data_IF_700175864620
#
_entry.id   IF_700175864620
#
_cell.length_a   1.000
_cell.length_b   1.000
_cell.length_c   1.000
_cell.angle_alpha   90.00
_cell.angle_beta   90.00
_cell.angle_gamma   90.00
#
_symmetry.space_group_name_H-M   'P 1'
#
loop_
_entity.id
_entity.type
_entity.pdbx_description
1 polymer ?
#
# COMPACT_ATOMS: atom_id res chain seq x y z
N UNK A 1 5.68 24.96 32.66
CA UNK A 1 5.27 23.75 32.46
C UNK A 1 5.03 23.43 31.09
N UNK A 2 5.85 22.54 30.07
CA UNK A 2 5.68 22.58 28.68
C UNK A 2 5.04 21.87 28.57
N UNK A 3 3.68 21.81 27.36
CA UNK A 3 2.97 20.84 27.25
C UNK A 3 3.56 19.83 25.63
N UNK A 4 3.86 18.53 26.28
CA UNK A 4 3.75 17.68 25.43
C UNK A 4 2.56 17.47 24.44
N UNK A 5 2.66 18.49 23.52
CA UNK A 5 1.68 18.37 22.36
C UNK A 5 2.58 17.33 20.94
N UNK A 6 2.01 16.70 20.32
CA UNK A 6 2.74 15.98 19.36
C UNK A 6 2.60 14.33 19.81
N UNK A 7 1.98 13.64 20.32
CA UNK A 7 2.41 11.40 20.46
C UNK A 7 0.56 11.47 20.90
N UNK A 8 -0.19 11.99 20.21
CA UNK A 8 -1.68 11.58 20.66
C UNK A 8 -2.35 10.13 19.46
N UNK A 9 -2.58 8.88 19.66
CA UNK A 9 -2.85 8.19 18.35
C UNK A 9 -4.64 7.89 19.06
N UNK A 10 -5.30 7.69 17.45
CA UNK A 10 -6.41 6.80 17.27
C UNK A 10 -5.89 5.45 17.49
N UNK A 11 -7.16 4.44 18.13
CA UNK A 11 -6.78 2.99 17.24
C UNK A 11 -8.27 2.61 17.39
N UNK A 12 -8.07 2.31 16.21
CA UNK A 12 -9.76 1.28 15.18
C UNK A 12 -9.16 -0.02 14.93
N UNK A 13 -9.85 -1.05 15.76
CA UNK A 13 -9.06 -2.64 16.39
C UNK A 13 -10.97 -3.17 15.75
N UNK A 14 -10.99 -4.40 15.54
CA UNK A 14 -11.76 -5.29 14.88
C UNK A 14 -12.22 -6.13 16.81
N UNK A 15 -10.98 -6.39 16.99
CA UNK A 15 -10.99 -7.21 18.39
C UNK A 15 -10.54 -6.60 19.46
N UNK A 16 -11.06 -6.32 21.11
CA UNK A 16 -10.91 -6.15 21.94
C UNK A 16 -9.74 -6.21 22.44
N UNK A 17 -8.82 -7.34 22.22
CA UNK A 17 -7.30 -8.01 22.53
C UNK A 17 -6.55 -6.92 21.89
N UNK A 18 -6.94 -6.43 20.50
CA UNK A 18 -5.86 -5.72 20.05
C UNK A 18 -5.79 -4.23 20.53
N UNK A 19 -7.00 -3.89 20.77
CA UNK A 19 -6.32 -2.64 21.71
C UNK A 19 -5.08 -2.54 22.74
N UNK A 20 -5.48 -3.60 23.84
CA UNK A 20 -4.00 -3.94 24.70
C UNK A 20 -2.74 -4.11 24.00
N UNK A 21 -2.99 -5.00 23.04
CA UNK A 21 -2.00 -5.72 22.24
C UNK A 21 -0.86 -4.35 21.36
N UNK A 22 -1.33 -3.21 20.86
CA UNK A 22 -1.05 -2.66 20.75
C UNK A 22 -0.64 -0.98 21.23
N UNK A 23 -1.44 -0.69 22.34
CA UNK A 23 -1.25 0.26 23.25
C UNK A 23 -0.08 0.23 23.57
N UNK A 24 -0.07 -1.06 24.90
CA UNK A 24 1.52 -1.58 25.33
C UNK A 24 2.48 -1.10 24.75
N UNK A 25 3.20 -1.55 23.38
CA UNK A 25 4.09 -1.32 22.87
C UNK A 25 4.63 0.08 22.34
N UNK A 26 3.19 1.14 21.84
CA UNK A 26 2.72 2.45 21.78
C UNK A 26 3.34 3.53 22.73
N UNK A 27 2.35 2.73 23.66
CA UNK A 27 2.84 4.08 24.88
C UNK A 27 4.39 3.96 25.72
N UNK A 28 5.17 2.47 25.51
CA UNK A 28 6.30 2.21 25.65
C UNK A 28 7.81 2.86 24.92
N UNK A 29 6.99 3.70 23.67
CA UNK A 29 7.26 4.42 22.46
C UNK A 29 7.20 5.79 23.11
N UNK A 30 6.23 6.20 23.93
CA UNK A 30 6.31 7.61 24.45
C UNK A 30 4.83 8.10 23.58
N UNK A 31 3.74 7.48 22.89
CA UNK A 31 2.57 7.35 22.31
C UNK A 31 1.45 7.99 23.54
N UNK A 32 0.45 8.68 23.58
CA UNK A 32 -0.62 8.32 24.59
C UNK A 32 -1.82 8.13 23.27
N UNK A 33 -2.39 6.82 23.64
CA UNK A 33 -3.52 6.87 23.19
C UNK A 33 -4.77 7.00 23.64
N UNK A 34 -4.91 8.22 22.54
CA UNK A 34 -6.20 9.30 22.77
C UNK A 34 -7.62 8.76 23.05
N UNK A 35 -7.77 7.71 21.57
CA UNK A 35 -9.49 7.09 21.60
C UNK A 35 -9.04 6.01 21.06
N UNK A 36 -9.52 4.92 21.06
CA UNK A 36 -9.70 3.24 21.49
C UNK A 36 -11.47 2.97 20.59
N UNK A 37 -11.46 2.54 19.40
CA UNK A 37 -12.44 1.92 18.67
C UNK A 37 -12.34 0.60 18.33
N UNK A 38 -13.56 -0.06 19.27
CA UNK A 38 -13.49 -1.44 18.98
C UNK A 38 -14.97 -1.81 17.66
N UNK A 39 -14.62 -1.50 16.44
CA UNK A 39 -15.94 -1.72 15.34
C UNK A 39 -16.11 -3.34 16.25
N UNK A 40 -17.54 -3.20 17.00
CA UNK A 40 -18.42 -4.13 16.89
C UNK A 40 -19.62 -4.51 16.27
N UNK A 41 -20.18 -5.12 16.37
CA UNK A 41 -21.37 -5.61 15.35
C UNK A 41 -22.33 -4.63 15.46
N UNK A 42 -22.51 -3.52 14.91
CA UNK A 42 -23.72 -3.07 14.05
C UNK A 42 -23.87 -1.32 15.79
N UNK A 43 -23.10 -1.61 16.67
CA UNK A 43 -23.05 -0.32 17.47
C UNK A 43 -22.03 0.27 17.76
N UNK A 44 -21.52 1.36 16.54
CA UNK A 44 -20.89 2.69 16.55
C UNK A 44 -22.30 3.96 16.71
N UNK A 45 -22.74 4.20 18.32
CA UNK A 45 -23.60 5.28 18.18
C UNK A 45 -23.50 6.19 17.44
N UNK A 46 -24.38 6.32 16.53
CA UNK A 46 -24.37 7.29 15.77
C UNK A 46 -24.75 8.75 15.82
N UNK A 47 -23.92 9.20 16.41
CA UNK A 47 -23.26 10.84 16.37
C UNK A 47 -22.05 11.18 15.26
N UNK A 48 -22.53 11.13 14.00
CA UNK A 48 -21.30 11.00 13.03
C UNK A 48 -20.17 10.90 12.90
N UNK A 49 -19.64 10.24 12.63
CA UNK A 49 -17.82 10.15 12.39
C UNK A 49 -17.12 11.34 12.37
N UNK A 50 -17.64 12.48 12.23
CA UNK A 50 -17.22 14.15 12.41
C UNK A 50 -16.72 14.21 14.29
N UNK A 51 -15.16 13.89 14.30
CA UNK A 51 -14.94 14.34 15.68
C UNK A 51 -14.52 12.98 16.50
N UNK A 52 -14.77 11.45 16.20
CA UNK A 52 -14.43 10.50 16.52
C UNK A 52 -12.91 10.69 16.87
N UNK A 53 -11.91 11.14 16.47
CA UNK A 53 -10.69 10.97 16.81
C UNK A 53 -9.86 12.21 16.84
N UNK A 54 -11.15 13.32 17.58
CA UNK A 54 -10.80 14.92 18.07
C UNK A 54 -9.44 14.94 18.70
N UNK A 55 -8.33 15.46 18.34
CA UNK A 55 -6.84 15.81 18.70
C UNK A 55 -6.70 14.56 18.80
N UNK A 56 -6.23 13.69 18.10
CA UNK A 56 -5.16 12.78 17.41
C UNK A 56 -4.60 13.40 16.18
N UNK A 57 -3.37 12.45 16.49
CA UNK A 57 -2.52 13.05 15.28
C UNK A 57 -2.09 12.14 14.60
N UNK A 58 -2.59 10.87 14.31
CA UNK A 58 -2.46 9.84 13.43
C UNK A 58 -3.38 8.71 14.04
N UNK A 59 -3.88 7.66 13.51
CA UNK A 59 -5.10 6.46 13.58
C UNK A 59 -4.41 5.44 13.15
N UNK A 60 -3.92 4.32 13.68
CA UNK A 60 -3.62 3.15 13.54
C UNK A 60 -4.56 2.30 13.16
N UNK A 61 -5.12 1.58 12.14
CA UNK A 61 -6.17 0.66 12.01
C UNK A 61 -5.82 -0.89 11.72
N UNK A 62 -5.86 -1.61 12.90
CA UNK A 62 -6.01 -3.32 13.14
C UNK A 62 -6.64 -4.00 12.41
N UNK A 63 -7.06 -4.37 11.39
CA UNK A 63 -7.97 -5.33 10.78
C UNK A 63 -7.94 -6.64 10.96
N UNK A 64 -6.71 -7.15 12.20
CA UNK A 64 -7.05 -8.94 12.23
C UNK A 64 -8.23 -9.31 13.05
N UNK A 65 -9.15 -10.01 12.15
CA UNK A 65 -10.15 -11.04 12.10
C UNK A 65 -11.36 -9.85 11.85
N UNK A 66 -11.15 -9.15 10.64
CA UNK A 66 -12.23 -8.04 10.88
C UNK A 66 -13.37 -9.17 9.67
N UNK A 67 -14.65 -8.79 9.90
CA UNK A 67 -15.75 -9.31 8.75
C UNK A 67 -16.10 -8.07 7.81
N UNK A 68 -16.91 -8.86 6.82
CA UNK A 68 -16.87 -7.72 5.72
C UNK A 68 -17.76 -6.34 6.30
N UNK A 69 -18.78 -6.60 7.36
CA UNK A 69 -19.88 -5.14 7.73
C UNK A 69 -18.79 -4.44 8.40
N UNK A 70 -17.78 -4.54 9.34
CA UNK A 70 -16.49 -3.99 9.72
C UNK A 70 -15.60 -3.57 8.95
N UNK A 71 -15.62 -3.97 7.98
CA UNK A 71 -14.77 -3.65 7.15
C UNK A 71 -15.49 -2.34 5.88
N UNK A 72 -16.73 -2.50 5.69
CA UNK A 72 -17.41 -1.34 5.32
C UNK A 72 -18.02 -0.25 5.75
N UNK A 73 -17.68 -0.34 7.10
CA UNK A 73 -17.78 0.95 8.11
C UNK A 73 -16.27 1.60 8.38
N UNK A 74 -15.42 1.01 7.97
CA UNK A 74 -14.14 1.61 8.05
C UNK A 74 -13.79 2.61 6.88
N UNK A 75 -14.65 2.06 5.53
CA UNK A 75 -14.75 2.84 4.83
C UNK A 75 -15.06 4.32 4.88
N UNK A 76 -16.49 4.09 5.62
CA UNK A 76 -17.00 5.68 5.82
C UNK A 76 -16.02 6.16 6.77
N UNK A 77 -15.18 5.61 7.87
CA UNK A 77 -14.80 6.69 8.79
C UNK A 77 -13.52 6.56 8.20
N UNK A 78 -12.48 5.96 7.48
CA UNK A 78 -11.78 6.73 6.39
C UNK A 78 -11.58 7.48 5.69
N UNK A 79 -13.01 7.91 4.82
CA UNK A 79 -13.14 8.88 4.17
C UNK A 79 -13.78 9.77 4.77
N UNK A 80 -14.22 10.17 5.56
CA UNK A 80 -14.39 11.31 6.52
C UNK A 80 -12.99 11.66 7.31
N UNK A 81 -12.05 11.36 7.71
CA UNK A 81 -11.18 11.83 8.13
C UNK A 81 -9.88 12.59 7.71
N UNK A 82 -9.75 13.53 7.19
CA UNK A 82 -8.26 13.90 6.98
C UNK A 82 -6.91 13.38 7.82
N UNK A 83 -6.75 12.64 8.68
CA UNK A 83 -5.97 12.42 9.30
C UNK A 83 -5.32 10.62 8.60
N UNK A 84 -3.88 11.35 8.90
CA UNK A 84 -3.01 10.04 8.44
C UNK A 84 -3.31 8.53 9.02
N UNK A 85 -3.72 7.64 8.54
CA UNK A 85 -4.28 6.44 8.65
C UNK A 85 -3.19 5.35 7.94
N UNK A 86 -2.65 4.49 9.20
CA UNK A 86 -1.65 3.68 8.74
C UNK A 86 -2.40 2.23 9.30
N UNK A 87 -2.65 1.45 8.31
CA UNK A 87 -2.88 0.04 8.98
C UNK A 87 -1.87 -0.63 9.37
N UNK A 88 -1.84 -1.48 10.40
CA UNK A 88 -1.35 -2.54 10.95
C UNK A 88 -1.64 -3.72 10.75
N UNK A 89 -0.26 -4.03 9.99
CA UNK A 89 -0.26 -5.45 9.69
C UNK A 89 0.21 -6.61 11.14
N UNK A 90 -0.54 -7.82 10.86
CA UNK A 90 -0.84 -8.63 12.30
C UNK A 90 1.16 -9.53 12.62
N UNK A 91 1.93 -9.54 11.62
CA UNK A 91 2.82 -10.13 11.64
C UNK A 91 4.39 -9.64 13.07
N UNK A 92 4.14 -10.48 13.83
CA UNK A 92 4.72 -10.19 15.28
C UNK A 92 5.91 -10.37 15.46
N UNK A 93 6.90 -10.11 14.63
CA UNK A 93 8.41 -10.30 14.78
C UNK A 93 9.12 -9.10 15.98
N UNK A 94 9.88 -9.28 16.15
CA UNK A 94 10.57 -8.98 17.56
C UNK A 94 11.14 -7.14 17.07
N UNK A 95 11.06 -6.96 16.07
CA UNK A 95 10.86 -5.37 15.60
C UNK A 95 10.35 -4.67 14.91
N UNK A 96 8.83 -5.28 15.30
CA UNK A 96 7.33 -4.96 14.69
C UNK A 96 7.36 -3.22 15.15
N UNK A 97 7.25 -3.78 16.71
CA UNK A 97 6.56 -1.60 17.64
C UNK A 97 7.83 -0.88 17.12
N UNK A 98 9.15 -0.83 16.75
CA UNK A 98 10.12 -0.31 16.71
C UNK A 98 9.34 0.18 15.46
N UNK A 99 9.15 -0.17 14.21
CA UNK A 99 9.11 -0.04 13.04
C UNK A 99 7.81 0.56 12.86
N UNK A 100 6.49 0.08 13.94
CA UNK A 100 5.66 0.95 14.02
C UNK A 100 5.77 2.40 14.27
N UNK A 101 6.35 2.29 15.22
CA UNK A 101 6.61 3.60 16.20
C UNK A 101 7.35 4.36 14.82
N UNK A 102 8.28 4.32 14.85
CA UNK A 102 9.69 5.08 13.18
C UNK A 102 8.49 5.58 12.22
N UNK A 103 7.63 4.71 11.97
CA UNK A 103 6.41 5.00 10.57
C UNK A 103 5.66 6.03 11.02
N UNK A 104 5.18 5.89 12.28
CA UNK A 104 4.26 7.01 12.80
C UNK A 104 4.72 8.34 13.44
N UNK A 105 5.91 8.09 13.26
CA UNK A 105 7.01 9.37 13.93
C UNK A 105 7.03 9.99 12.22
N UNK A 106 7.34 9.15 11.57
CA UNK A 106 7.80 9.45 9.87
C UNK A 106 6.46 10.58 9.18
N UNK A 107 5.45 9.64 9.28
CA UNK A 107 3.90 10.17 8.78
C UNK A 107 3.63 11.18 9.54
N UNK A 108 3.64 11.45 10.82
CA UNK A 108 3.31 12.75 11.71
C UNK A 108 4.09 13.98 11.13
N UNK A 109 5.48 13.36 10.79
CA UNK A 109 6.60 14.38 10.63
C UNK A 109 6.40 15.28 9.57
N UNK A 110 5.59 14.22 8.71
CA UNK A 110 5.81 14.81 7.55
C UNK A 110 4.37 15.40 7.42
N UNK A 111 3.27 15.40 8.27
CA UNK A 111 2.26 15.63 8.41
C UNK A 111 2.64 17.29 8.63
N UNK A 112 3.19 17.22 9.92
CA UNK A 112 3.50 19.06 10.73
C UNK A 112 4.21 19.47 9.27
N UNK A 113 4.99 19.20 8.41
CA UNK A 113 5.60 19.96 7.53
C UNK A 113 4.83 20.30 6.84
N UNK A 114 3.68 19.54 6.24
CA UNK A 114 3.15 19.45 5.07
C UNK A 114 2.20 20.38 5.44
N UNK A 115 1.38 20.52 6.35
CA UNK A 115 0.06 21.48 7.50
C UNK A 115 1.19 22.39 7.48
N UNK A 116 2.22 22.46 7.71
CA UNK A 116 2.81 24.06 8.20
C UNK A 116 3.05 24.78 6.51
N UNK A 117 3.91 23.20 5.71
CA UNK A 117 4.07 24.14 4.19
C UNK A 117 2.49 24.50 3.68
N UNK A 118 1.27 23.95 4.17
CA UNK A 118 0.11 24.25 3.40
C UNK A 118 -0.74 25.35 4.18
N UNK A 119 -0.35 25.79 5.39
CA UNK A 119 -0.93 26.99 6.28
C UNK A 119 -0.16 28.19 6.01
N UNK A 120 1.17 27.89 5.33
CA UNK A 120 1.77 29.05 3.96
C UNK A 120 1.75 29.39 3.07
N UNK A 121 0.58 28.42 2.31
CA UNK A 121 0.46 28.64 1.04
C UNK A 121 -1.72 28.44 1.05
N UNK A 122 -2.08 28.38 2.22
CA UNK A 122 -3.57 28.53 2.08
C UNK A 122 -3.91 29.73 2.28
N UNK A 123 -4.27 30.75 1.51
CA UNK A 123 -5.48 31.60 0.99
C UNK A 123 -5.58 31.18 -0.31
N UNK A 124 -6.64 30.09 0.21
CA UNK A 124 -7.15 29.92 -1.27
C UNK A 124 -7.48 28.40 -1.73
N UNK A 125 -8.72 27.52 -1.91
CA UNK A 125 -9.23 26.37 -1.81
C UNK A 125 -8.28 25.29 -2.70
N UNK A 126 -8.12 24.39 -2.41
CA UNK A 126 -8.53 23.12 -3.29
C UNK A 126 -8.42 21.96 -2.63
N UNK A 127 -9.46 21.05 -2.52
CA UNK A 127 -9.96 19.88 -2.08
C UNK A 127 -9.96 18.53 -3.30
N UNK A 128 -8.96 17.80 -3.30
CA UNK A 128 -8.87 16.54 -3.68
C UNK A 128 -9.92 16.20 -4.46
N UNK A 129 -10.29 15.50 -5.41
CA UNK A 129 -11.84 15.27 -5.77
C UNK A 129 -11.50 14.05 -5.43
N UNK A 130 -12.44 13.31 -5.10
CA UNK A 130 -12.42 11.71 -4.49
C UNK A 130 -13.11 11.39 -5.98
N UNK A 131 -12.69 10.28 -6.66
CA UNK A 131 -13.73 9.36 -7.89
C UNK A 131 -14.51 8.77 -7.38
N UNK A 132 -16.18 9.10 -7.38
CA UNK A 132 -17.24 8.39 -7.29
C UNK A 132 -17.05 7.07 -8.03
N UNK A 133 -17.78 5.54 -7.05
CA UNK A 133 -17.81 4.90 -7.45
C UNK A 133 -18.51 4.73 -9.16
N UNK A 134 -17.59 4.51 -10.14
CA UNK A 134 -18.43 4.54 -11.12
C UNK A 134 -17.94 2.74 -11.30
N UNK A 135 -19.09 1.48 -10.73
CA UNK A 135 -19.22 0.65 -11.45
C UNK A 135 -18.53 0.48 -12.88
N UNK A 136 -17.27 0.05 -13.18
CA UNK A 136 -17.16 -0.15 -14.42
C UNK A 136 -18.18 -1.33 -14.74
N UNK A 137 -18.93 -0.99 -15.46
CA UNK A 137 -20.28 -1.81 -16.53
C UNK A 137 -18.74 -2.87 -16.99
N UNK A 138 -18.71 -3.92 -17.52
CA UNK A 138 -17.91 -4.59 -18.54
C UNK A 138 -18.05 -4.05 -20.12
N UNK A 139 -17.74 -3.39 -19.85
CA UNK A 139 -16.94 -2.96 -21.48
C UNK A 139 -16.29 -3.85 -22.33
N UNK A 140 -17.08 -4.61 -23.14
CA UNK A 140 -16.45 -6.01 -24.12
C UNK A 140 -15.29 -5.23 -24.63
N UNK A 141 -13.78 -4.79 -24.36
CA UNK A 141 -12.91 -3.64 -24.90
C UNK A 141 -12.54 -4.89 -25.08
N UNK A 142 -11.38 -5.40 -26.54
CA UNK A 142 -10.60 -6.03 -26.74
C UNK A 142 -9.36 -5.58 -25.98
N UNK A 143 -9.05 -5.87 -24.79
CA UNK A 143 -8.05 -5.53 -24.19
C UNK A 143 -6.62 -5.95 -24.60
N UNK A 144 -5.57 -4.84 -24.79
CA UNK A 144 -4.59 -5.56 -25.32
C UNK A 144 -3.82 -6.60 -24.00
N UNK A 145 -3.36 -7.70 -24.29
CA UNK A 145 -2.58 -8.38 -23.65
C UNK A 145 -1.22 -7.43 -23.07
N UNK A 146 -0.62 -7.22 -21.96
CA UNK A 146 0.36 -6.83 -21.17
C UNK A 146 1.45 -7.24 -21.76
N UNK A 147 2.21 -6.27 -22.44
CA UNK A 147 3.92 -6.58 -22.63
C UNK A 147 4.58 -6.23 -21.53
N UNK A 148 4.02 -4.91 -20.76
CA UNK A 148 4.84 -4.77 -19.59
C UNK A 148 4.31 -4.52 -18.12
N UNK A 149 4.64 -5.18 -17.78
CA UNK A 149 4.57 -5.98 -16.46
C UNK A 149 5.46 -5.24 -15.23
N UNK A 150 4.77 -4.35 -14.42
CA UNK A 150 5.20 -4.05 -12.83
C UNK A 150 4.87 -4.64 -11.71
N UNK A 151 5.73 -5.32 -10.44
CA UNK A 151 5.33 -5.16 -9.54
C UNK A 151 5.47 -4.72 -8.54
N UNK A 152 4.52 -4.31 -7.88
CA UNK A 152 3.91 -3.36 -6.90
C UNK A 152 4.46 -4.28 -4.96
N UNK A 153 5.30 -3.62 -4.65
CA UNK A 153 4.99 -4.67 -3.07
C UNK A 153 5.28 -3.57 -1.92
N UNK A 154 4.57 -3.82 -0.80
CA UNK A 154 4.72 -3.26 0.24
C UNK A 154 4.07 -3.67 1.32
N UNK A 155 4.30 -3.33 2.53
CA UNK A 155 4.21 -3.42 4.20
C UNK A 155 3.32 -2.52 4.99
N UNK A 156 4.26 -2.55 5.74
CA UNK A 156 3.26 -1.14 6.74
C UNK A 156 3.74 0.40 6.29
N UNK A 157 2.46 0.79 5.94
CA UNK A 157 2.43 2.46 5.08
C UNK A 157 2.34 1.84 3.35
N UNK A 158 2.48 0.96 2.98
CA UNK A 158 2.38 0.49 1.59
C UNK A 158 0.58 0.77 0.54
N UNK A 159 -0.27 0.86 1.71
CA UNK A 159 -1.71 1.37 1.16
C UNK A 159 -1.52 3.10 0.70
N UNK A 160 -0.77 3.68 1.72
CA UNK A 160 -0.43 4.63 1.32
C UNK A 160 0.17 5.35 0.21
N UNK A 161 1.26 4.99 0.07
CA UNK A 161 2.40 4.65 -0.85
C UNK A 161 1.56 4.37 -2.33
N UNK A 162 0.93 3.18 -2.43
CA UNK A 162 0.13 3.07 -3.73
C UNK A 162 -0.95 4.07 -3.73
N UNK A 163 -1.80 5.04 -3.09
CA UNK A 163 -2.81 6.28 -3.09
C UNK A 163 -2.06 6.81 -4.16
N UNK A 164 -0.90 7.47 -3.26
CA UNK A 164 -0.18 8.27 -3.70
C UNK A 164 0.47 7.97 -5.11
N UNK A 165 0.74 6.93 -5.33
CA UNK A 165 1.32 6.51 -6.79
C UNK A 165 -0.12 6.45 -7.62
N UNK A 166 -1.05 5.56 -7.29
CA UNK A 166 -1.93 5.74 -8.27
C UNK A 166 -2.56 6.77 -8.33
N UNK A 167 -2.91 7.81 -8.01
CA UNK A 167 -3.29 9.27 -7.30
C UNK A 167 -2.68 10.32 -8.70
N UNK A 168 -1.09 10.04 -9.35
CA UNK A 168 -0.58 10.54 -9.69
C UNK A 168 -0.15 10.31 -11.06
N UNK A 169 -0.71 8.88 -11.14
CA UNK A 169 -0.30 7.98 -12.32
C UNK A 169 -1.24 8.78 -13.95
N UNK A 170 -1.34 8.75 -15.04
CA UNK A 170 -2.08 9.22 -15.50
C UNK A 170 -2.36 8.00 -16.17
N UNK A 171 -3.81 7.80 -16.88
CA UNK A 171 -4.28 6.95 -17.34
C UNK A 171 -4.30 6.19 -18.69
N UNK A 172 -4.19 5.17 -19.10
CA UNK A 172 -4.15 4.68 -20.30
C UNK A 172 -2.91 4.49 -21.06
N UNK A 173 -1.72 4.06 -19.69
CA UNK A 173 -0.12 3.80 -20.44
C UNK A 173 0.03 2.16 -20.34
N UNK A 174 0.81 1.36 -21.24
CA UNK A 174 0.40 0.32 -22.09
C UNK A 174 1.25 -0.84 -20.84
N UNK A 175 0.83 -0.72 -19.77
CA UNK A 175 1.16 -1.45 -18.52
C UNK A 175 -0.06 -1.84 -17.56
N UNK A 176 0.67 -3.22 -17.44
CA UNK A 176 -0.67 -3.78 -16.19
C UNK A 176 0.34 -3.75 -14.70
N UNK A 177 -0.27 -4.02 -13.81
CA UNK A 177 0.25 -4.20 -12.61
C UNK A 177 -0.40 -5.10 -11.42
N UNK A 178 0.65 -5.65 -10.72
CA UNK A 178 0.67 -6.40 -9.96
C UNK A 178 1.05 -6.30 -8.31
N UNK A 179 -0.21 -5.82 -7.35
CA UNK A 179 -0.20 -5.44 -6.37
C UNK A 179 0.18 -6.42 -4.98
N UNK A 180 1.29 -6.64 -4.39
CA UNK A 180 1.46 -7.68 -3.54
C UNK A 180 1.73 -6.53 -2.40
N UNK A 181 0.67 -6.77 -1.71
CA UNK A 181 0.58 -6.01 -0.03
C UNK A 181 1.02 -7.19 0.82
N UNK A 182 1.80 -7.28 1.93
CA UNK A 182 1.76 -7.97 3.02
C UNK A 182 0.14 -7.25 3.98
N UNK A 183 -1.15 -7.97 3.56
CA UNK A 183 -2.50 -7.71 4.32
C UNK A 183 -2.46 -8.73 4.30
N UNK A 184 -3.92 -9.28 4.72
CA UNK A 184 -4.32 -10.79 5.29
C UNK A 184 -5.31 -10.64 4.35
N UNK A 185 -5.16 -11.63 3.97
CA UNK A 185 -5.77 -12.43 2.40
C UNK A 185 -7.36 -12.29 2.52
N UNK A 186 -8.27 -11.85 3.71
CA UNK A 186 -9.58 -11.64 3.98
C UNK A 186 -9.89 -9.87 4.14
N UNK A 187 -8.61 -9.08 3.85
CA UNK A 187 -9.10 -7.87 2.99
C UNK A 187 -8.44 -7.35 2.28
N UNK A 188 -8.17 -8.12 0.87
CA UNK A 188 -7.35 -7.80 -0.26
C UNK A 188 -8.50 -7.07 -1.13
N UNK A 189 -9.72 -7.74 -1.07
CA UNK A 189 -11.04 -6.77 -1.73
C UNK A 189 -10.65 -5.37 -1.49
N UNK A 190 -11.16 -5.15 -0.09
CA UNK A 190 -10.94 -3.86 1.18
C UNK A 190 -10.23 -3.30 0.14
N UNK A 191 -8.42 -3.23 0.09
CA UNK A 191 -7.81 -2.58 -0.40
C UNK A 191 -7.81 -2.30 -2.38
N UNK A 192 -8.38 -3.32 -2.62
CA UNK A 192 -8.68 -3.43 -4.49
C UNK A 192 -9.67 -2.35 -4.08
N UNK A 193 -11.02 -2.43 -3.55
CA UNK A 193 -12.00 -1.38 -3.63
C UNK A 193 -11.29 0.65 -2.90
N UNK A 194 -10.79 0.70 -2.22
CA UNK A 194 -10.06 1.86 -1.51
C UNK A 194 -9.52 2.08 -2.95
N UNK A 195 -8.02 1.57 -3.40
CA UNK A 195 -7.40 1.98 -4.85
C UNK A 195 -8.61 2.28 -5.83
N UNK A 196 -9.60 2.39 -6.09
CA UNK A 196 -10.42 2.27 -7.32
C UNK A 196 -10.41 3.63 -7.32
N UNK A 197 -10.84 4.62 -5.90
CA UNK A 197 -10.84 6.02 -5.88
C UNK A 197 -10.13 6.67 -6.24
N UNK A 198 -8.71 6.14 -6.43
CA UNK A 198 -7.05 6.73 -6.59
C UNK A 198 -7.04 6.20 -8.12
N UNK A 199 -7.53 5.69 -9.27
CA UNK A 199 -6.80 5.46 -10.28
C UNK A 199 -7.90 5.33 -11.22
N UNK A 200 -7.61 5.94 -12.41
CA UNK A 200 -8.31 4.87 -13.68
C UNK A 200 -8.38 3.51 -14.28
N UNK A 201 -7.16 2.72 -13.49
CA UNK A 201 -7.11 1.66 -13.80
C UNK A 201 -7.97 0.61 -13.41
N UNK A 202 -8.31 -0.50 -14.03
CA UNK A 202 -9.24 -1.43 -13.65
C UNK A 202 -8.53 -2.43 -12.62
N UNK A 203 -8.48 -2.15 -11.26
CA UNK A 203 -8.32 -2.63 -10.02
C UNK A 203 -9.30 -4.15 -9.94
N UNK A 204 -8.66 -5.10 -9.74
CA UNK A 204 -9.29 -6.30 -9.11
C UNK A 204 -8.00 -7.57 -8.20
N UNK A 205 -8.55 -7.94 -7.20
CA UNK A 205 -8.23 -9.05 -6.33
C UNK A 205 -8.28 -10.24 -6.86
N UNK A 206 -6.88 -10.92 -7.01
CA UNK A 206 -7.13 -12.57 -7.45
C UNK A 206 -7.95 -13.46 -7.11
N UNK A 207 -8.71 -14.01 -6.83
CA UNK A 207 -9.46 -15.04 -6.55
C UNK A 207 -8.92 -16.16 -7.34
N UNK A 208 -8.64 -16.62 -8.68
CA UNK A 208 -8.79 -17.26 -9.83
C UNK A 208 -7.47 -17.18 -10.61
N UNK A 209 -7.63 -18.47 -11.88
CA UNK A 209 -6.93 -17.83 -12.95
C UNK A 209 -7.39 -16.18 -13.44
N UNK A 210 -6.13 -15.12 -13.52
CA UNK A 210 -6.42 -13.81 -13.92
C UNK A 210 -5.60 -13.58 -15.35
N UNK A 211 -6.15 -12.56 -15.86
CA UNK A 211 -5.50 -12.05 -17.52
C UNK A 211 -4.94 -10.95 -16.68
N UNK A 212 -3.53 -10.52 -17.15
CA UNK A 212 -3.15 -9.30 -17.22
C UNK A 212 -2.95 -8.26 -18.65
N UNK A 213 -3.54 -7.52 -18.53
CA UNK A 213 -4.02 -6.57 -19.46
C UNK A 213 -3.79 -5.21 -19.04
N UNK A 214 -3.46 -4.03 -20.52
CA UNK A 214 -3.22 -2.36 -20.16
C UNK A 214 -4.06 -2.22 -19.30
N UNK A 215 -3.34 -1.44 -18.62
CA UNK A 215 -4.43 -0.72 -17.71
C UNK A 215 -4.83 -1.34 -16.64
N UNK A 216 -4.69 -2.99 -16.52
CA UNK A 216 -4.81 -3.49 -15.22
C UNK A 216 -3.81 -3.58 -13.96
N UNK A 217 -5.13 -3.27 -13.23
CA UNK A 217 -4.16 -3.40 -12.06
C UNK A 217 -4.72 -4.85 -10.38
N UNK A 218 -3.76 -5.82 -10.65
CA UNK A 218 -4.00 -6.81 -10.10
C UNK A 218 -3.75 -6.96 -8.60
N UNK A 219 -4.69 -7.48 -7.69
CA UNK A 219 -4.36 -7.18 -6.02
C UNK A 219 -3.60 -8.47 -5.77
N UNK A 220 -2.87 -9.09 -4.97
CA UNK A 220 -2.51 -10.80 -4.80
C UNK A 220 -2.02 -10.65 -3.48
N UNK A 221 -3.26 -11.13 -2.75
CA UNK A 221 -3.20 -11.61 -1.25
C UNK A 221 -1.37 -12.02 -0.37
N UNK A 222 -0.76 -11.50 0.71
CA UNK A 222 0.30 -12.07 1.51
C UNK A 222 0.27 -13.29 1.07
N UNK A 223 1.44 -14.03 1.13
CA UNK A 223 1.72 -15.31 1.20
C UNK A 223 1.04 -16.46 0.55
N UNK A 224 0.51 -15.91 -0.56
CA UNK A 224 -0.06 -16.55 -1.96
C UNK A 224 1.04 -15.88 -3.36
N UNK A 225 1.13 -17.11 -3.51
CA UNK A 225 2.13 -17.25 -4.58
C UNK A 225 1.69 -17.45 -6.13
N UNK A 226 1.90 -17.39 -7.33
CA UNK A 226 1.32 -17.90 -8.37
C UNK A 226 2.03 -18.21 -9.64
N UNK A 227 1.98 -18.50 -10.63
CA UNK A 227 2.81 -18.99 -11.88
C UNK A 227 2.12 -18.26 -13.22
N UNK A 228 2.53 -18.23 -14.29
CA UNK A 228 2.35 -17.13 -15.50
C UNK A 228 2.29 -18.54 -16.59
N UNK A 229 1.13 -18.96 -17.05
CA UNK A 229 1.12 -19.65 -18.30
C UNK A 229 1.54 -19.09 -19.61
N UNK A 230 1.38 -20.02 -20.59
CA UNK A 230 1.77 -20.09 -21.73
C UNK A 230 0.75 -18.50 -22.43
N UNK A 231 -0.26 -18.17 -21.98
CA UNK A 231 -1.56 -17.58 -22.10
C UNK A 231 -1.21 -16.06 -21.44
N UNK A 232 -0.52 -15.94 -20.65
CA UNK A 232 0.07 -15.12 -19.53
C UNK A 232 -0.75 -14.82 -18.70
N UNK A 233 -1.38 -15.81 -18.23
CA UNK A 233 -2.36 -15.89 -17.22
C UNK A 233 -1.82 -16.24 -16.26
N UNK A 234 -2.21 -15.34 -15.34
CA UNK A 234 -2.06 -15.59 -13.45
C UNK A 234 -2.82 -16.61 -12.78
N UNK A 235 -1.94 -17.66 -12.44
CA UNK A 235 -3.25 -18.49 -11.68
C UNK A 235 -2.48 -18.91 -10.36
N UNK A 236 -2.70 -19.18 -9.18
CA UNK A 236 -2.79 -18.63 -8.00
C UNK A 236 -1.69 -20.35 -7.74
N UNK A 237 -0.97 -20.67 -7.02
CA UNK A 237 -0.05 -21.63 -6.47
C UNK A 237 -0.54 -21.79 -5.24
N UNK A 238 -1.15 -22.75 -4.85
CA UNK A 238 -1.68 -23.64 -3.48
C UNK A 238 -0.81 -24.46 -2.79
N UNK A 239 0.57 -24.93 -3.68
CA UNK A 239 1.32 -26.33 -3.36
C UNK A 239 2.45 -25.37 -2.51
N UNK A 240 2.70 -25.11 -2.81
CA UNK A 240 3.87 -24.23 -1.71
C UNK A 240 3.85 -22.92 -1.13
N UNK A 241 4.17 -23.26 0.96
CA UNK A 241 4.76 -22.03 1.32
C UNK A 241 5.91 -21.10 0.91
N UNK A 242 5.09 -20.18 0.67
CA UNK A 242 6.52 -19.11 -0.30
C UNK A 242 7.05 -18.25 0.98
N UNK A 243 8.24 -18.82 1.27
CA UNK A 243 8.85 -18.20 2.49
C UNK A 243 9.67 -16.77 1.64
N UNK A 244 9.66 -16.37 0.69
CA UNK A 244 10.23 -15.31 0.50
C UNK A 244 9.55 -14.41 -0.72
N UNK A 245 8.10 -14.59 -0.52
CA UNK A 245 7.17 -14.17 -1.55
C UNK A 245 7.65 -13.34 -2.70
N UNK A 246 8.01 -11.96 -2.71
CA UNK A 246 8.54 -11.17 -3.39
C UNK A 246 9.53 -11.42 -4.11
N UNK A 247 10.86 -12.14 -3.83
CA UNK A 247 11.78 -12.38 -4.17
C UNK A 247 11.39 -13.28 -5.69
N UNK A 248 10.18 -14.54 -5.06
CA UNK A 248 9.79 -15.46 -5.99
C UNK A 248 8.69 -15.08 -6.82
N UNK A 249 7.97 -13.80 -6.73
CA UNK A 249 7.31 -13.37 -7.99
C UNK A 249 7.62 -12.71 -8.97
N UNK A 250 9.01 -11.96 -8.25
CA UNK A 250 9.87 -11.23 -9.13
C UNK A 250 10.55 -12.10 -10.01
N UNK A 251 11.19 -13.02 -9.34
CA UNK A 251 11.41 -13.99 -10.15
C UNK A 251 10.77 -14.35 -11.30
N UNK A 252 9.44 -15.01 -11.04
CA UNK A 252 8.66 -15.69 -11.62
C UNK A 252 8.13 -14.61 -13.02
N UNK A 253 8.23 -13.21 -12.75
CA UNK A 253 7.91 -12.02 -13.80
C UNK A 253 9.35 -11.60 -14.49
N UNK A 254 10.71 -11.59 -13.93
CA UNK A 254 11.48 -12.15 -14.46
C UNK A 254 11.65 -12.84 -15.58
N UNK A 255 11.34 -14.15 -15.43
CA UNK A 255 11.49 -15.55 -16.26
C UNK A 255 10.77 -15.31 -17.48
N UNK A 256 9.19 -14.84 -17.14
CA UNK A 256 8.33 -14.43 -18.02
C UNK A 256 8.50 -13.38 -19.01
N UNK A 257 8.70 -12.14 -18.54
CA UNK A 257 8.59 -10.95 -19.00
C UNK A 257 9.90 -10.20 -19.15
N UNK A 258 11.31 -10.99 -19.37
CA UNK A 258 12.96 -10.69 -19.41
C UNK A 258 12.86 -9.06 -18.90
N UNK A 259 13.03 -7.73 -19.93
CA UNK A 259 13.46 -6.52 -19.78
C UNK A 259 12.02 -5.69 -19.56
N UNK A 260 10.49 -6.17 -20.17
CA UNK A 260 9.28 -5.59 -19.25
C UNK A 260 8.73 -6.77 -18.32
N UNK A 261 8.83 -6.91 -17.62
CA UNK A 261 9.46 -7.10 -15.85
C UNK A 261 10.15 -5.96 -15.37
N UNK A 262 9.39 -5.38 -14.51
CA UNK A 262 9.62 -3.89 -13.40
C UNK A 262 9.04 -4.57 -12.04
N UNK A 263 9.97 -3.56 -11.26
CA UNK A 263 9.07 -3.47 -9.64
C UNK A 263 9.27 -2.35 -9.35
N UNK A 264 8.55 -1.76 -8.21
CA UNK A 264 8.66 -0.54 -7.30
C UNK A 264 8.73 -1.69 -6.42
N UNK A 265 9.31 -1.22 -4.93
CA UNK A 265 9.31 -1.57 -3.70
C UNK A 265 8.91 -0.47 -2.86
N UNK A 266 7.72 -0.38 -2.40
CA UNK A 266 7.65 0.59 -1.29
C UNK A 266 7.24 -0.06 -0.44
N UNK A 267 7.73 0.64 1.06
CA UNK A 267 7.91 0.60 2.71
C UNK A 267 7.96 -0.71 2.99
N UNK A 268 9.19 -0.89 3.90
CA UNK A 268 9.23 -1.97 5.10
C UNK A 268 8.79 -3.36 4.95
N UNK A 269 9.06 -3.92 3.84
CA UNK A 269 9.24 -4.99 2.97
C UNK A 269 10.36 -6.42 3.68
N UNK A 270 11.51 -5.40 4.17
CA UNK A 270 12.53 -6.38 5.10
C UNK A 270 13.53 -7.15 3.65
N UNK A 271 14.01 -7.60 4.48
CA UNK A 271 15.18 -8.17 3.43
C UNK A 271 14.47 -9.50 1.91
N UNK A 272 13.63 -9.64 2.32
CA UNK A 272 12.39 -10.08 1.06
C UNK A 272 12.45 -9.09 -0.19
N UNK A 273 12.66 -9.44 -1.31
CA UNK A 273 13.06 -8.36 -2.18
C UNK A 273 14.01 -8.58 -2.92
N UNK A 274 14.74 -8.23 -2.00
CA UNK A 274 16.56 -7.67 -2.84
C UNK A 274 16.83 -8.66 -3.53
N UNK A 275 16.61 -9.49 -4.01
CA UNK A 275 16.89 -11.29 -4.72
C UNK A 275 16.43 -11.17 -5.88
N UNK A 276 15.00 -10.78 -5.69
CA UNK A 276 13.99 -10.33 -6.99
C UNK A 276 14.31 -9.17 -7.80
N UNK A 277 14.42 -8.25 -6.90
CA UNK A 277 14.64 -7.07 -7.85
C UNK A 277 16.58 -7.49 -8.80
N UNK A 278 17.03 -8.22 -8.03
CA UNK A 278 18.47 -8.20 -8.46
C UNK A 278 18.29 -9.20 -9.93
N UNK A 279 17.01 -10.16 -9.45
CA UNK A 279 16.42 -11.19 -10.93
C UNK A 279 15.99 -10.15 -11.80
N UNK A 280 15.07 -9.34 -11.48
CA UNK A 280 14.14 -8.15 -12.52
C UNK A 280 15.54 -6.86 -13.74
N UNK A 281 16.32 -6.87 -12.70
CA UNK A 281 17.65 -5.77 -12.90
C UNK A 281 18.58 -6.92 -14.23
N UNK A 282 19.08 -8.26 -13.70
CA UNK A 282 19.66 -8.84 -14.21
C UNK A 282 18.90 -9.33 -15.87
N UNK A 283 17.53 -9.42 -15.65
CA UNK A 283 17.07 -9.51 -16.59
C UNK A 283 16.71 -8.43 -17.95
N UNK A 284 17.06 -7.18 -17.60
CA UNK A 284 17.03 -5.88 -18.21
C UNK A 284 16.06 -5.44 -17.74
N UNK A 285 15.08 -5.30 -16.97
CA UNK A 285 14.14 -4.83 -16.24
C UNK A 285 14.46 -3.48 -15.42
N UNK A 286 13.54 -2.96 -15.22
CA UNK A 286 13.37 -2.22 -13.88
C UNK A 286 13.21 -1.73 -12.77
N UNK A 287 13.74 -1.51 -11.69
CA UNK A 287 13.19 -1.37 -10.27
C UNK A 287 13.31 0.20 -9.68
N UNK A 288 12.57 0.47 -9.16
CA UNK A 288 12.46 1.93 -8.00
C UNK A 288 12.45 1.57 -6.69
N UNK A 289 12.61 2.33 -6.23
CA UNK A 289 12.55 2.32 -4.10
C UNK A 289 12.02 3.27 -4.05
N UNK A 290 10.99 3.25 -3.23
CA UNK A 290 10.43 4.63 -2.66
C UNK A 290 11.55 4.98 -1.28
N UNK A 291 11.84 5.84 -1.45
CA UNK A 291 12.92 6.77 -0.49
C UNK A 291 12.34 6.33 0.73
N UNK A 292 13.94 6.41 1.62
CA UNK A 292 13.53 5.60 3.02
C UNK A 292 13.77 3.97 3.11
N UNK A 293 13.92 3.26 1.97
CA UNK A 293 14.53 2.00 1.84
C UNK A 293 15.65 1.86 1.57
N UNK A 294 16.71 1.87 1.08
CA UNK A 294 17.91 2.21 0.62
C UNK A 294 18.41 1.48 1.38
N UNK A 295 18.78 1.29 2.37
CA UNK A 295 19.58 0.27 3.86
C UNK A 295 19.72 -1.05 3.64
N UNK A 296 18.37 -1.56 3.16
CA UNK A 296 18.45 -3.41 2.50
C UNK A 296 19.27 -3.29 1.18
N UNK A 297 18.77 -2.48 0.51
CA UNK A 297 19.01 -2.37 -1.06
C UNK A 297 20.10 -1.41 -1.93
N UNK A 298 20.83 -0.89 -0.88
CA UNK A 298 22.61 0.01 -0.98
C UNK A 298 23.05 -0.49 -1.89
N UNK A 299 23.53 -2.09 -1.97
CA UNK A 299 24.12 -2.84 -2.91
C UNK A 299 23.39 -2.88 -4.00
N UNK A 300 22.14 -2.63 -4.78
CA UNK A 300 21.65 -2.93 -5.16
C UNK A 300 22.19 -1.56 -6.17
N UNK A 301 22.19 -0.20 -5.76
CA UNK A 301 22.29 1.46 -6.29
C UNK A 301 23.80 1.27 -6.67
N UNK A 302 24.76 0.23 -5.69
CA UNK A 302 25.92 0.05 -6.33
C UNK A 302 26.28 -0.54 -7.75
N UNK A 303 25.75 -1.58 -7.72
CA UNK A 303 25.94 -2.53 -8.96
C UNK A 303 24.73 -1.75 -10.27
N UNK A 304 24.09 -1.05 -10.32
CA UNK A 304 22.91 -1.10 -10.99
C UNK A 304 23.07 0.66 -11.12
N UNK A 305 23.61 1.38 -12.01
CA UNK A 305 23.36 2.79 -12.46
C UNK A 305 22.37 3.31 -13.67
N UNK A 306 21.76 4.29 -13.61
CA UNK A 306 20.83 4.82 -14.76
C UNK A 306 19.70 4.76 -14.61
N UNK A 307 18.32 4.60 -15.74
CA UNK A 307 17.15 4.47 -15.71
C UNK A 307 16.46 3.25 -14.87
N UNK A 308 17.24 2.39 -14.85
CA UNK A 308 16.92 0.97 -14.30
C UNK A 308 16.89 0.96 -13.02
N UNK A 309 17.61 1.65 -12.19
CA UNK A 309 17.92 2.05 -10.76
C UNK A 309 17.26 3.20 -10.26
N UNK A 310 16.22 3.31 -9.37
CA UNK A 310 16.04 4.70 -8.71
C UNK A 310 15.36 4.47 -7.40
N UNK A 311 15.33 5.76 -6.67
CA UNK A 311 15.15 6.03 -5.47
C UNK A 311 13.85 7.29 -5.53
N UNK A 312 13.27 7.45 -4.96
CA UNK A 312 11.88 8.70 -5.05
C UNK A 312 10.73 8.30 -4.20
N UNK A 313 10.23 9.66 -3.80
CA UNK A 313 8.77 9.35 -3.33
C UNK A 313 7.56 9.03 -4.09
N UNK A 314 6.91 7.75 -3.53
CA UNK A 314 5.70 7.34 -4.54
C UNK A 314 5.43 8.44 -5.41
N UNK A 315 4.67 9.55 -5.63
CA UNK A 315 4.40 10.91 -6.10
C UNK A 315 5.59 10.88 -7.58
N UNK A 316 6.73 11.08 -7.57
CA UNK A 316 8.08 11.09 -8.53
C UNK A 316 8.25 9.88 -9.26
N UNK A 317 7.77 8.45 -8.33
CA UNK A 317 8.26 7.35 -9.07
C UNK A 317 6.88 7.49 -10.26
N UNK A 318 5.83 7.57 -9.52
CA UNK A 318 4.16 7.54 -10.61
C UNK A 318 4.51 8.36 -11.67
N UNK A 319 5.16 9.90 -11.84
CA UNK A 319 5.50 11.04 -12.71
C UNK A 319 6.13 10.40 -13.84
N UNK A 320 7.37 9.83 -13.04
CA UNK A 320 8.67 8.97 -13.75
C UNK A 320 7.73 7.98 -15.03
N UNK A 321 7.20 6.98 -14.46
CA UNK A 321 6.17 5.73 -14.87
C UNK A 321 5.60 6.74 -16.13
N UNK A 322 4.59 7.77 -15.74
CA UNK A 322 4.41 8.62 -16.82
C UNK A 322 5.36 8.75 -17.99
N UNK A 323 6.37 9.72 -17.87
CA UNK A 323 7.33 10.19 -18.60
C UNK A 323 7.98 9.07 -19.56
N UNK A 324 8.09 7.71 -19.00
CA UNK A 324 8.45 6.52 -19.41
C UNK A 324 7.68 5.76 -20.65
N UNK A 325 6.23 6.41 -20.96
CA UNK A 325 5.56 5.67 -21.90
C UNK A 325 4.34 6.49 -22.20
N UNK A 326 4.73 7.84 -22.10
CA UNK A 326 4.72 9.33 -22.93
C UNK A 326 5.42 9.25 -24.25
#
# INVERSE_FOLDING_TARGET
MSTQAGKRLGLLVCKPEAVQRLSEPLEQCGWVISRSVVLADGQLDTDNGAGLFESVNAIVVDLDGADNRQLDHLNELVSAEVLPVLFNDSSQDSHWSQRLNDKLTEVISATDLTVSKVQARYDGSNDIPLKRDQQVQAETDTHNMSGNVWLLSGSLGGPEALREFFSALSPGLPVSFIVMQRIAKEHIDVLAKHLRHYTDYSVSAMHGASVLYDGAVLLVADGSCFSIDSRHRLLPDTVSPCDHVYDEMMAVLAERYGANASAIVFSAIGEDGVAGCRKILASGGRVWLQEDLTSYFDRLADEYDGDRFDVAASVVLAQRLNALYE
#
